data_IF_941763095625
#
_entry.id   IF_941763095625
#
_cell.length_a   1.000
_cell.length_b   1.000
_cell.length_c   1.000
_cell.angle_alpha   90.00
_cell.angle_beta   90.00
_cell.angle_gamma   90.00
#
_symmetry.space_group_name_H-M   'P 1'
#
loop_
_entity.id
_entity.type
_entity.pdbx_description
1 polymer ?
#
# COMPACT_ATOMS: atom_id res chain seq x y z
N UNK A 1 20.56 23.01 -4.56
CA UNK A 1 20.58 22.26 -3.62
C UNK A 1 18.94 21.94 -3.50
N UNK A 2 18.03 20.60 -3.72
CA UNK A 2 16.99 19.95 -3.40
C UNK A 2 17.42 19.84 -2.09
N UNK A 3 16.05 21.13 -1.48
CA UNK A 3 15.58 20.41 0.18
C UNK A 3 14.18 19.53 -0.37
N UNK A 4 14.79 17.89 -0.21
CA UNK A 4 14.18 16.86 -0.43
C UNK A 4 12.78 17.36 1.03
N UNK A 5 11.63 17.89 1.10
CA UNK A 5 11.26 17.89 2.83
C UNK A 5 11.18 16.89 3.17
N UNK A 6 11.69 16.84 4.12
CA UNK A 6 12.51 15.78 5.57
C UNK A 6 10.66 15.18 5.90
N UNK A 7 10.89 13.90 5.92
CA UNK A 7 9.54 12.66 5.68
C UNK A 7 9.02 13.16 7.47
N UNK A 8 8.03 13.00 7.58
CA UNK A 8 7.12 12.89 8.85
C UNK A 8 7.78 11.83 9.59
N UNK A 9 8.21 12.17 11.20
CA UNK A 9 8.47 10.73 11.58
C UNK A 9 7.31 9.20 11.99
N UNK A 10 6.36 9.59 11.42
CA UNK A 10 5.61 8.54 11.13
C UNK A 10 5.39 8.00 9.60
N UNK A 11 6.64 9.25 9.18
CA UNK A 11 6.26 8.36 7.62
C UNK A 11 7.32 7.54 7.59
N UNK A 12 8.28 8.01 8.29
CA UNK A 12 9.28 7.10 8.31
C UNK A 12 9.61 5.92 9.48
N UNK A 13 8.83 6.05 9.94
CA UNK A 13 8.36 4.53 10.96
C UNK A 13 7.77 3.91 10.12
N UNK A 14 6.99 4.24 8.83
CA UNK A 14 5.83 3.57 8.41
C UNK A 14 6.66 2.64 7.56
N UNK A 15 8.11 3.17 6.86
CA UNK A 15 8.83 2.73 6.17
C UNK A 15 9.81 2.20 6.50
N UNK A 16 10.38 2.35 7.93
CA UNK A 16 11.28 1.12 8.38
C UNK A 16 10.04 -0.08 9.04
N UNK A 17 9.00 0.31 9.86
CA UNK A 17 8.27 -0.61 10.03
C UNK A 17 7.79 -1.93 8.63
N UNK A 18 7.95 -1.46 7.94
CA UNK A 18 7.41 -2.46 6.42
C UNK A 18 8.45 -2.84 5.94
N UNK A 19 9.89 -2.17 6.37
CA UNK A 19 10.52 -3.24 6.07
C UNK A 19 11.61 -4.10 7.19
N UNK A 20 11.10 -3.55 8.05
CA UNK A 20 11.42 -4.83 9.09
C UNK A 20 10.31 -5.55 9.01
N UNK A 21 9.52 -5.66 8.62
CA UNK A 21 8.28 -6.75 8.32
C UNK A 21 8.66 -7.29 6.96
N UNK A 22 9.97 -7.33 6.47
CA UNK A 22 10.31 -8.02 4.97
C UNK A 22 9.67 -7.63 3.86
N UNK A 23 8.79 -5.98 3.90
CA UNK A 23 8.68 -5.33 2.54
C UNK A 23 9.87 -4.14 2.38
N UNK A 24 10.22 -4.24 1.69
CA UNK A 24 11.45 -2.96 1.77
C UNK A 24 10.73 -1.86 1.07
N UNK A 25 10.86 -0.60 1.91
CA UNK A 25 10.14 0.33 1.73
C UNK A 25 10.57 1.37 1.42
N UNK A 26 10.35 2.54 0.76
CA UNK A 26 10.70 3.99 0.41
C UNK A 26 9.85 5.08 -0.29
N UNK A 27 10.30 6.50 0.27
CA UNK A 27 9.17 7.55 -0.13
C UNK A 27 9.82 7.55 -1.91
N UNK A 28 8.62 8.16 -2.59
CA UNK A 28 9.02 8.57 -3.90
C UNK A 28 7.88 9.58 -4.26
N UNK A 29 8.27 10.88 -3.99
CA UNK A 29 7.17 11.90 -4.19
C UNK A 29 6.34 12.46 -3.04
N UNK A 30 5.20 12.21 -3.54
CA UNK A 30 3.99 12.14 -2.35
C UNK A 30 3.54 10.92 -1.69
N UNK A 31 3.98 9.94 -2.33
CA UNK A 31 4.22 8.54 -1.73
C UNK A 31 4.93 7.56 -1.29
N UNK A 32 4.50 6.64 -0.34
CA UNK A 32 5.40 5.55 -0.25
C UNK A 32 5.30 4.53 -0.96
N UNK A 33 6.24 3.45 -1.87
CA UNK A 33 6.35 2.53 -2.45
C UNK A 33 6.68 1.38 -1.70
N UNK A 34 5.93 0.23 -1.71
CA UNK A 34 7.15 -0.89 -0.83
C UNK A 34 6.59 -2.31 -2.26
N UNK A 35 6.89 -3.50 -1.97
CA UNK A 35 5.94 -4.51 -2.55
C UNK A 35 5.61 -5.69 -1.62
N UNK A 36 4.60 -6.19 -2.52
CA UNK A 36 4.15 -7.52 -1.99
C UNK A 36 4.09 -8.26 -2.98
N UNK A 37 3.92 -9.69 -2.32
CA UNK A 37 3.74 -10.80 -2.94
C UNK A 37 2.44 -11.49 -2.48
N UNK A 38 1.18 -11.44 -3.27
CA UNK A 38 0.12 -12.54 -3.20
C UNK A 38 -0.05 -13.56 -3.02
N UNK A 39 -0.38 -14.19 -2.21
CA UNK A 39 -0.55 -15.92 -1.86
C UNK A 39 -1.95 -16.92 -2.70
N UNK A 40 -2.61 -16.25 -3.08
CA UNK A 40 -3.69 -16.05 -3.92
C UNK A 40 -4.09 -15.27 -4.53
N UNK A 41 -5.27 -15.88 -5.67
CA UNK A 41 -5.39 -14.97 -6.62
C UNK A 41 -5.09 -14.62 -8.01
N UNK A 42 -5.55 -13.90 -8.48
CA UNK A 42 -5.29 -13.76 -10.59
C UNK A 42 -3.92 -13.67 -10.29
N UNK A 43 -3.06 -12.47 -9.54
CA UNK A 43 -2.11 -12.16 -9.00
C UNK A 43 -0.67 -12.93 -7.96
N UNK A 44 -1.10 -14.06 -7.82
CA UNK A 44 -0.65 -15.20 -7.15
C UNK A 44 0.94 -15.13 -6.98
N UNK A 45 1.53 -15.37 -6.25
CA UNK A 45 3.12 -15.27 -6.56
C UNK A 45 4.08 -14.47 -7.13
N UNK A 46 3.33 -13.41 -7.79
CA UNK A 46 3.90 -12.24 -8.45
C UNK A 46 3.90 -11.16 -7.61
N UNK A 47 5.40 -10.55 -8.07
CA UNK A 47 5.67 -9.38 -6.81
C UNK A 47 4.83 -7.80 -7.38
N UNK A 48 3.46 -7.80 -6.66
CA UNK A 48 3.36 -6.36 -6.68
C UNK A 48 3.43 -5.55 -6.39
N UNK A 49 4.59 -4.32 -7.02
CA UNK A 49 4.36 -2.63 -6.57
C UNK A 49 3.10 -1.94 -6.11
N UNK A 50 2.97 -1.60 -5.11
CA UNK A 50 2.00 -0.97 -4.11
C UNK A 50 2.50 0.66 -3.49
N UNK A 51 1.62 1.08 -2.81
CA UNK A 51 1.81 2.22 -2.05
C UNK A 51 1.00 2.46 -1.26
N UNK A 52 1.34 3.61 -1.03
CA UNK A 52 0.01 4.79 -0.08
C UNK A 52 0.64 6.58 0.40
N UNK A 53 -0.53 7.26 0.47
CA UNK A 53 0.11 8.35 0.54
C UNK A 53 0.83 8.50 1.55
N UNK A 54 1.73 9.82 1.70
CA UNK A 54 1.90 10.17 3.09
C UNK A 54 1.88 10.81 4.26
N UNK A 55 0.62 11.63 3.19
CA UNK A 55 -0.65 12.16 4.02
C UNK A 55 -1.54 10.97 4.64
N UNK A 56 -1.77 9.98 4.63
CA UNK A 56 -2.12 8.89 5.36
C UNK A 56 -1.65 8.30 6.30
N UNK A 57 -0.51 8.47 6.22
CA UNK A 57 0.54 7.51 7.18
C UNK A 57 0.69 8.46 8.30
N UNK A 58 0.48 9.44 8.64
CA UNK A 58 0.25 10.12 9.39
C UNK A 58 0.44 10.25 10.75
N UNK A 59 -0.34 9.08 11.49
CA UNK A 59 -1.79 8.93 12.17
C UNK A 59 -0.49 7.24 12.65
N UNK A 60 -0.05 6.70 12.12
CA UNK A 60 0.57 5.41 11.73
C UNK A 60 2.14 5.16 13.22
N UNK A 61 1.94 4.27 13.77
CA UNK A 61 0.49 3.20 13.41
C UNK A 61 -0.60 3.11 13.96
N UNK A 62 -0.70 3.76 15.12
CA UNK A 62 -2.21 4.57 15.63
C UNK A 62 -3.47 3.94 14.78
N UNK A 63 -3.13 4.32 13.60
CA UNK A 63 -4.26 4.29 12.32
C UNK A 63 -3.55 3.88 10.70
N UNK A 64 -3.99 3.24 10.14
CA UNK A 64 -3.65 2.46 8.86
C UNK A 64 -4.15 3.46 8.10
N UNK A 65 -3.40 3.20 6.72
CA UNK A 65 -3.87 3.89 6.23
C UNK A 65 -4.95 3.47 5.26
N UNK A 66 -5.93 4.24 5.03
CA UNK A 66 -7.33 3.98 4.09
C UNK A 66 -7.21 3.61 2.12
N UNK A 67 -6.04 4.42 1.62
CA UNK A 67 -6.42 3.82 0.19
C UNK A 67 -4.55 2.85 0.11
N UNK A 68 -5.09 2.14 -0.87
CA UNK A 68 -3.80 1.56 -1.49
C UNK A 68 -3.49 1.74 -3.08
N UNK A 69 -2.47 2.35 -3.28
CA UNK A 69 -1.91 2.30 -4.54
C UNK A 69 -1.54 1.22 -5.64
N UNK A 70 -1.98 1.25 -6.14
CA UNK A 70 -1.84 -0.10 -7.26
C UNK A 70 -1.42 0.15 -8.76
N UNK A 71 -1.19 -0.56 -9.48
CA UNK A 71 -1.22 -0.34 -11.26
C UNK A 71 -2.64 0.01 -11.64
N UNK A 72 -2.52 1.04 -12.56
CA UNK A 72 -4.19 0.69 -13.00
C UNK A 72 -4.76 -0.45 -14.05
N UNK A 73 -4.02 -1.69 -13.89
CA UNK A 73 -4.20 -2.77 -15.04
C UNK A 73 -4.58 -3.74 -13.36
N UNK A 74 -4.51 -3.24 -11.91
CA UNK A 74 -4.69 -4.08 -11.22
C UNK A 74 -6.48 -4.05 -11.14
N UNK A 75 -7.32 -4.95 -11.33
CA UNK A 75 -8.14 -4.59 -11.79
C UNK A 75 -9.68 -5.15 -10.41
N UNK A 76 -10.44 -4.54 -9.88
CA UNK A 76 -11.46 -5.07 -8.52
C UNK A 76 -13.27 -5.20 -9.52
N UNK A 77 -13.99 -6.04 -8.96
CA UNK A 77 -15.18 -6.30 -9.65
C UNK A 77 -16.01 -4.98 -8.80
N UNK A 78 -15.29 -4.41 -7.20
CA UNK A 78 -16.21 -3.52 -6.33
C UNK A 78 -15.15 -2.97 -5.44
N UNK A 79 -15.03 -1.71 -5.67
CA UNK A 79 -13.78 -0.99 -4.59
C UNK A 79 -14.19 0.90 -5.61
N UNK A 80 -13.91 1.53 -3.88
CA UNK A 80 -13.78 3.09 -4.65
C UNK A 80 -11.95 3.57 -5.37
N UNK A 81 -12.21 4.24 -6.33
CA UNK A 81 -11.23 4.35 -7.14
C UNK A 81 -10.95 6.17 -7.23
N UNK A 82 -10.04 6.32 -6.79
CA UNK A 82 -9.18 7.77 -7.50
C UNK A 82 -7.23 7.30 -7.55
N UNK A 83 -7.11 9.09 -8.05
CA UNK A 83 -6.04 8.67 -8.44
C UNK A 83 -5.20 10.13 -7.69
N UNK A 84 -5.44 10.36 -6.67
CA UNK A 84 -4.98 11.43 -5.94
C UNK A 84 -3.58 11.06 -5.31
N UNK A 85 -2.51 11.76 -5.63
CA UNK A 85 -1.12 11.36 -5.33
C UNK A 85 -0.19 10.50 -5.36
N UNK A 86 -1.13 9.76 -6.79
CA UNK A 86 -0.90 8.84 -7.51
C UNK A 86 0.22 9.26 -8.93
N UNK A 87 1.01 8.51 -9.28
CA UNK A 87 1.81 8.57 -10.65
C UNK A 87 1.28 8.15 -11.71
N UNK A 88 1.26 8.38 -13.13
CA UNK A 88 0.80 7.97 -14.53
C UNK A 88 0.79 6.62 -14.27
N UNK A 89 -0.30 5.94 -14.55
CA UNK A 89 -0.79 4.23 -14.70
C UNK A 89 -0.89 3.86 -13.08
N UNK A 90 -1.39 4.55 -12.24
CA UNK A 90 -1.61 3.92 -11.03
C UNK A 90 -2.81 4.70 -10.65
N UNK A 91 -3.73 4.35 -9.53
CA UNK A 91 -4.96 4.48 -9.02
C UNK A 91 -4.90 4.19 -7.85
N UNK A 92 -5.63 4.60 -6.78
CA UNK A 92 -5.68 4.26 -5.52
C UNK A 92 -7.05 3.74 -5.14
N UNK A 93 -6.87 2.44 -4.27
CA UNK A 93 -8.32 1.75 -4.33
C UNK A 93 -8.39 1.48 -2.47
N UNK A 94 -9.77 2.20 -1.91
CA UNK A 94 -9.85 1.90 -0.87
C UNK A 94 -10.91 0.71 -0.40
N UNK A 95 -10.76 -0.36 0.75
CA UNK A 95 -11.38 -1.21 1.43
C UNK A 95 -11.12 -1.00 2.71
N UNK A 96 -12.61 -1.89 3.35
CA UNK A 96 -12.78 -1.75 4.85
C UNK A 96 -11.13 -2.79 5.47
N UNK A 97 -11.07 -1.69 6.12
CA UNK A 97 -9.28 -2.79 7.08
C UNK A 97 -9.90 -2.94 7.97
N UNK A 98 -9.73 -4.28 8.28
CA UNK A 98 -10.05 -4.49 9.84
C UNK A 98 -9.02 -4.82 10.71
N UNK A 99 -8.27 -4.22 11.62
CA UNK A 99 -6.79 -4.36 12.41
C UNK A 99 -7.12 -5.82 13.11
N UNK A 100 -6.27 -6.92 12.94
CA UNK A 100 -5.79 -7.59 13.73
C UNK A 100 -5.16 -6.88 14.69
N UNK A 101 -5.24 -6.75 16.23
CA UNK A 101 -4.41 -6.00 17.02
C UNK A 101 -3.41 -6.96 17.36
N UNK A 102 -3.72 -7.86 17.52
CA UNK A 102 -2.77 -9.44 18.40
C UNK A 102 -1.29 -9.65 17.64
N UNK A 103 -1.17 -8.76 16.32
CA UNK A 103 0.24 -9.15 15.73
C UNK A 103 0.66 -7.29 15.42
N UNK A 104 1.74 -7.32 14.91
CA UNK A 104 2.33 -6.24 14.76
C UNK A 104 1.80 -5.24 13.93
N UNK A 105 1.83 -4.31 13.63
CA UNK A 105 0.87 -3.40 12.68
C UNK A 105 1.42 -3.56 11.18
N UNK A 106 2.62 -3.50 11.24
CA UNK A 106 3.16 -3.69 9.72
C UNK A 106 2.89 -4.99 9.13
N UNK A 107 2.55 -6.54 10.09
CA UNK A 107 2.44 -7.80 9.53
C UNK A 107 0.89 -7.82 9.44
N UNK A 108 -0.04 -6.95 10.65
CA UNK A 108 -1.39 -6.88 9.96
C UNK A 108 -1.73 -5.93 8.69
N UNK A 109 -0.95 -4.97 8.56
CA UNK A 109 -1.14 -3.83 7.03
C UNK A 109 -0.69 -5.23 5.87
N UNK A 110 0.43 -5.52 6.05
CA UNK A 110 0.71 -6.09 4.70
C UNK A 110 0.09 -7.57 4.43
N UNK A 111 -0.46 -8.12 5.58
CA UNK A 111 -2.04 -9.00 5.68
C UNK A 111 -2.79 -8.71 4.79
N UNK A 112 -3.65 -7.45 5.11
CA UNK A 112 -4.78 -7.04 4.42
C UNK A 112 -4.48 -6.66 2.77
N UNK A 113 -3.05 -5.99 2.28
CA UNK A 113 -2.87 -5.62 1.42
C UNK A 113 -3.17 -6.90 0.40
N UNK A 114 -1.96 -7.76 1.15
CA UNK A 114 -2.28 -9.13 0.20
C UNK A 114 -3.59 -9.92 -0.03
N UNK A 115 -3.96 -10.11 1.24
CA UNK A 115 -5.97 -10.42 1.14
C UNK A 115 -6.52 -9.87 0.24
N UNK A 116 -5.86 -8.11 0.43
CA UNK A 116 -7.11 -7.18 -1.00
C UNK A 116 -6.71 -7.69 -2.44
N UNK A 117 -5.63 -7.39 -2.81
CA UNK A 117 -4.93 -7.82 -3.95
C UNK A 117 -5.28 -9.43 -4.60
N UNK A 118 -5.73 -10.40 -3.82
CA UNK A 118 -6.35 -11.72 -3.45
C UNK A 118 -7.35 -11.90 -4.35
N UNK A 119 -8.33 -10.62 -4.04
CA UNK A 119 -9.33 -10.72 -5.11
C UNK A 119 -9.91 -9.67 -6.25
N UNK A 120 -8.36 -9.26 -7.18
CA UNK A 120 -8.26 -8.69 -8.15
C UNK A 120 -8.90 -9.83 -9.41
N UNK A 121 -9.15 -8.85 -10.15
CA UNK A 121 -9.39 -9.80 -11.03
C UNK A 121 -8.28 -9.77 -12.36
N UNK A 122 -8.71 -10.69 -13.66
CA UNK A 122 -7.82 -10.47 -14.46
C UNK A 122 -8.43 -9.35 -15.17
N UNK A 123 -8.18 -8.53 -15.98
CA UNK A 123 -8.17 -7.80 -17.03
C UNK A 123 -8.74 -8.67 -18.40
N UNK A 124 -9.84 -8.44 -19.03
CA UNK A 124 -9.91 -9.21 -20.38
C UNK A 124 -8.71 -8.48 -21.27
N UNK A 125 -7.69 -9.89 -21.63
CA UNK A 125 -6.75 -9.44 -22.83
C UNK A 125 -7.96 -9.20 -24.11
#
# INVERSE_FOLDING_TARGET
>A
MSDEPALSEAAQQFIDDMTAAGAPARADGPRILYSVVPVNGALAGQLVTTGVSISEVLSWPAVPPHWVHLPDTVLFEQTNIDSTDCAPGHVRHSRDYYTDTSIPPARAWLSHVRGFISIAIRGAV
#
